data_IF_474699077150
#
_entry.id   IF_474699077150
#
_cell.length_a   1.000
_cell.length_b   1.000
_cell.length_c   1.000
_cell.angle_alpha   90.00
_cell.angle_beta   90.00
_cell.angle_gamma   90.00
#
_symmetry.space_group_name_H-M   'P 1'
#
loop_
_entity.id
_entity.type
_entity.pdbx_description
1 polymer ?
#
# COMPACT_ATOMS: atom_id res chain seq x y z
N UNK A 1 -8.44 -11.94 -23.66
CA UNK A 1 -8.21 -11.63 -22.20
C UNK A 1 -7.33 -10.86 -21.91
N UNK A 2 -7.57 -9.72 -21.73
CA UNK A 2 -6.27 -8.56 -21.82
C UNK A 2 -5.96 -8.95 -20.11
N UNK A 3 -4.06 -8.56 -20.77
CA UNK A 3 -3.49 -8.86 -19.68
C UNK A 3 -3.13 -7.57 -19.06
N UNK A 4 -3.58 -6.98 -17.67
CA UNK A 4 -3.70 -6.45 -17.13
C UNK A 4 -2.63 -6.21 -16.60
N UNK A 5 -1.33 -5.34 -17.57
CA UNK A 5 -0.05 -4.83 -16.71
C UNK A 5 -1.08 -3.96 -16.43
N UNK A 6 -0.77 -3.90 -14.48
CA UNK A 6 -0.45 -2.52 -13.90
C UNK A 6 1.05 -2.63 -13.66
N UNK A 7 1.05 -1.11 -13.75
CA UNK A 7 2.35 -0.50 -14.12
C UNK A 7 3.00 -0.40 -12.56
N UNK A 8 3.98 -1.10 -12.28
CA UNK A 8 5.10 -1.31 -10.51
C UNK A 8 4.81 -0.02 -9.77
N UNK A 9 5.24 0.05 -8.27
CA UNK A 9 4.82 0.88 -7.97
C UNK A 9 6.08 2.00 -7.81
N UNK A 10 7.12 1.79 -8.50
CA UNK A 10 8.34 3.00 -9.27
C UNK A 10 7.90 3.57 -10.37
N UNK A 11 7.26 2.54 -11.22
CA UNK A 11 6.69 2.83 -12.37
C UNK A 11 5.16 4.06 -12.64
N UNK A 12 4.64 3.73 -11.72
CA UNK A 12 3.15 4.45 -11.13
C UNK A 12 3.52 6.00 -10.32
N UNK A 13 4.80 5.74 -9.85
CA UNK A 13 5.28 6.89 -9.18
C UNK A 13 5.91 7.85 -10.27
N UNK A 14 7.07 7.03 -11.39
CA UNK A 14 7.43 8.27 -11.77
C UNK A 14 6.51 8.85 -13.26
N UNK A 15 5.39 8.33 -12.83
CA UNK A 15 4.50 8.92 -14.19
C UNK A 15 3.74 10.00 -13.27
N UNK A 16 3.28 9.71 -11.81
CA UNK A 16 2.42 10.59 -11.36
C UNK A 16 3.30 11.47 -10.95
N UNK A 17 4.75 11.76 -11.06
CA UNK A 17 5.75 13.01 -10.53
C UNK A 17 5.33 14.29 -11.48
N UNK A 18 5.03 14.15 -12.56
CA UNK A 18 4.76 15.15 -13.62
C UNK A 18 3.23 15.54 -13.35
N UNK A 19 3.44 16.77 -13.25
CA UNK A 19 1.95 17.86 -12.90
C UNK A 19 1.21 17.82 -14.11
N UNK A 20 1.28 18.01 -15.35
CA UNK A 20 0.80 17.79 -16.79
C UNK A 20 0.02 16.65 -16.86
N UNK A 21 0.49 15.29 -16.47
CA UNK A 21 0.26 13.88 -16.52
C UNK A 21 -0.93 14.28 -15.22
N UNK A 22 -0.74 14.33 -14.34
CA UNK A 22 -1.71 14.13 -13.06
C UNK A 22 -2.89 15.05 -13.57
N UNK A 23 -2.98 16.27 -14.36
CA UNK A 23 -4.03 16.98 -14.74
C UNK A 23 -4.97 16.34 -15.80
N UNK A 24 -3.93 15.37 -16.55
CA UNK A 24 -4.23 15.03 -18.25
C UNK A 24 -5.59 14.03 -16.70
N UNK A 25 -4.69 12.82 -15.92
CA UNK A 25 -5.96 12.36 -15.62
C UNK A 25 -6.76 12.49 -14.38
N UNK A 26 -6.58 13.82 -14.16
CA UNK A 26 -8.10 14.76 -13.48
C UNK A 26 -8.91 14.89 -14.08
N UNK A 27 -8.83 14.93 -15.58
CA UNK A 27 -9.86 15.60 -16.22
C UNK A 27 -10.29 14.67 -16.73
N UNK A 28 -9.50 13.77 -17.23
CA UNK A 28 -10.18 12.02 -17.86
C UNK A 28 -11.01 11.24 -16.85
N UNK A 29 -10.59 11.34 -15.48
CA UNK A 29 -11.71 10.85 -14.91
C UNK A 29 -12.83 11.25 -14.77
N UNK A 30 -13.10 12.39 -15.00
CA UNK A 30 -14.24 13.19 -15.12
C UNK A 30 -15.36 12.86 -16.32
N UNK A 31 -14.67 13.04 -17.21
CA UNK A 31 -15.21 12.54 -18.54
C UNK A 31 -14.10 12.09 -19.62
N UNK A 32 -14.43 11.36 -20.42
CA UNK A 32 -13.98 10.65 -21.52
C UNK A 32 -13.43 12.22 -22.66
N UNK A 33 -11.94 12.41 -22.66
CA UNK A 33 -11.83 13.53 -23.64
C UNK A 33 -10.64 12.86 -24.81
N UNK A 34 -10.82 14.49 -25.72
CA UNK A 34 -9.97 14.01 -27.20
C UNK A 34 -8.74 15.08 -26.38
N UNK A 35 -7.67 14.63 -27.25
CA UNK A 35 -6.32 15.39 -27.16
C UNK A 35 -6.43 16.57 -27.48
N UNK A 36 -6.96 17.42 -27.80
CA UNK A 36 -7.21 19.16 -28.41
C UNK A 36 -8.04 19.49 -27.03
N UNK A 37 -9.04 18.85 -26.77
CA UNK A 37 -9.92 19.61 -25.29
C UNK A 37 -9.33 19.59 -24.25
N UNK A 38 -8.14 18.55 -23.80
CA UNK A 38 -7.05 18.55 -23.04
C UNK A 38 -6.08 19.69 -23.04
N UNK A 39 -5.43 19.54 -24.23
CA UNK A 39 -4.61 20.82 -24.26
C UNK A 39 -5.43 22.57 -24.11
N UNK A 40 -6.50 22.26 -24.69
CA UNK A 40 -6.63 23.51 -24.32
C UNK A 40 -7.64 24.01 -22.78
N UNK A 41 -8.06 22.73 -22.31
CA UNK A 41 -8.27 22.72 -20.82
C UNK A 41 -6.67 23.21 -19.41
N UNK A 42 -6.12 22.56 -20.25
CA UNK A 42 -4.45 22.14 -19.73
C UNK A 42 -3.74 23.69 -19.69
N UNK A 43 -4.14 24.34 -20.84
CA UNK A 43 -3.07 25.19 -21.31
C UNK A 43 -1.36 24.49 -22.15
N UNK A 44 -1.50 23.30 -22.30
CA UNK A 44 -0.44 22.85 -23.38
C UNK A 44 -0.76 22.62 -24.64
N UNK A 45 0.43 22.96 -25.46
CA UNK A 45 0.32 22.19 -26.16
C UNK A 45 0.14 20.59 -27.00
N UNK A 46 -0.65 20.47 -27.82
CA UNK A 46 -1.38 19.16 -28.46
C UNK A 46 -0.51 18.38 -28.33
N UNK A 47 0.44 18.76 -29.01
CA UNK A 47 1.89 17.80 -29.07
C UNK A 47 2.33 17.13 -27.79
N UNK A 48 2.64 17.72 -26.49
CA UNK A 48 2.69 17.46 -24.98
C UNK A 48 1.69 16.86 -24.71
N UNK A 49 0.23 17.07 -24.76
CA UNK A 49 -0.63 16.13 -24.36
C UNK A 49 -0.51 14.68 -24.79
N UNK A 50 -0.24 14.69 -26.61
CA UNK A 50 0.02 13.23 -26.83
C UNK A 50 1.00 12.24 -26.63
N UNK A 51 2.05 13.56 -26.07
CA UNK A 51 3.02 12.48 -25.51
C UNK A 51 2.84 12.01 -24.07
N UNK A 52 2.39 12.89 -23.35
CA UNK A 52 1.92 12.19 -21.80
C UNK A 52 0.56 11.30 -22.28
N UNK A 53 -0.31 11.34 -23.04
CA UNK A 53 -1.35 10.27 -23.29
C UNK A 53 -0.26 9.43 -23.64
N UNK A 54 0.65 9.41 -24.56
CA UNK A 54 1.44 8.21 -25.01
C UNK A 54 1.93 7.24 -23.81
N UNK A 55 2.57 8.03 -22.72
CA UNK A 55 3.51 7.33 -21.56
C UNK A 55 2.22 6.62 -20.78
N UNK A 56 1.04 7.32 -20.64
CA UNK A 56 -0.09 7.12 -19.63
C UNK A 56 -0.45 5.71 -20.42
N UNK A 57 -1.06 5.21 -21.49
CA UNK A 57 -1.36 4.18 -22.14
C UNK A 57 -0.68 3.17 -21.97
N UNK A 58 1.13 3.45 -22.34
CA UNK A 58 2.28 2.28 -22.22
C UNK A 58 1.98 1.89 -20.84
N UNK A 59 1.87 2.45 -19.52
CA UNK A 59 1.73 2.44 -18.39
C UNK A 59 0.67 1.96 -18.14
N UNK A 60 -0.49 1.60 -19.03
CA UNK A 60 -1.68 0.84 -18.58
C UNK A 60 -2.94 2.45 -17.54
N UNK A 61 -2.50 3.52 -17.23
CA UNK A 61 -3.46 4.22 -16.65
C UNK A 61 -4.76 4.51 -17.71
N UNK A 62 -4.83 4.69 -18.96
CA UNK A 62 -5.17 5.37 -19.69
C UNK A 62 -5.34 4.43 -21.15
N UNK A 63 -6.71 4.25 -21.68
CA UNK A 63 -6.85 3.63 -22.88
C UNK A 63 -7.39 4.47 -23.58
N UNK A 64 -6.78 4.05 -25.04
CA UNK A 64 -7.70 4.94 -26.40
C UNK A 64 -9.10 4.34 -26.91
N UNK A 65 -9.50 4.88 -26.70
CA UNK A 65 -11.22 3.91 -27.67
C UNK A 65 -11.50 5.01 -28.87
N UNK A 66 -12.34 4.45 -30.18
CA UNK A 66 -12.60 5.10 -30.89
C UNK A 66 -13.81 5.58 -30.80
N UNK A 67 -14.41 6.81 -30.98
CA UNK A 67 -15.45 7.32 -30.72
C UNK A 67 -16.22 7.95 -32.15
N UNK A 68 -17.17 7.76 -32.49
CA UNK A 68 -18.31 7.96 -33.64
C UNK A 68 -18.16 9.69 -33.08
N UNK A 69 -17.89 10.46 -34.33
CA UNK A 69 -18.02 12.10 -34.15
C UNK A 69 -19.58 12.13 -34.34
N UNK A 70 -19.69 13.44 -33.14
CA UNK A 70 -21.60 13.73 -32.94
C UNK A 70 -21.68 14.74 -34.53
N UNK A 71 -20.42 15.14 -35.21
CA UNK A 71 -21.00 16.16 -36.20
C UNK A 71 -20.92 15.09 -37.98
N UNK A 72 -20.37 13.88 -37.66
CA UNK A 72 -20.61 13.38 -38.76
C UNK A 72 -19.05 13.37 -39.40
N UNK A 73 -17.87 13.27 -38.88
CA UNK A 73 -16.90 13.58 -39.23
C UNK A 73 -15.98 12.08 -38.93
N UNK A 74 -15.12 11.40 -39.52
CA UNK A 74 -14.38 10.29 -39.25
C UNK A 74 -14.10 10.06 -37.30
N UNK A 75 -13.81 8.77 -37.48
CA UNK A 75 -13.91 8.72 -35.71
C UNK A 75 -12.97 9.05 -34.84
N UNK A 76 -12.78 9.45 -34.01
CA UNK A 76 -11.75 10.03 -32.97
C UNK A 76 -11.63 9.74 -32.12
N UNK A 77 -9.59 9.50 -31.50
CA UNK A 77 -9.46 8.72 -30.56
C UNK A 77 -10.21 9.77 -29.37
N UNK A 78 -10.66 9.11 -28.28
CA UNK A 78 -11.01 9.49 -27.37
C UNK A 78 -10.34 8.37 -25.93
N UNK A 79 -9.58 9.22 -24.86
CA UNK A 79 -8.73 8.60 -23.84
C UNK A 79 -10.16 8.74 -22.46
N UNK A 80 -9.65 7.63 -21.86
CA UNK A 80 -10.37 7.09 -20.73
C UNK A 80 -9.97 6.47 -19.61
N UNK A 81 -9.71 6.54 -18.55
CA UNK A 81 -9.18 5.88 -17.40
C UNK A 81 -10.30 4.36 -16.93
N UNK A 82 -8.95 3.45 -16.98
CA UNK A 82 -9.52 2.12 -16.71
C UNK A 82 -9.92 1.47 -15.57
N UNK A 83 -8.47 2.13 -14.73
CA UNK A 83 -7.75 1.61 -13.70
C UNK A 83 -8.37 2.23 -12.33
N UNK A 84 -8.29 1.80 -11.39
CA UNK A 84 -9.06 2.35 -9.66
C UNK A 84 -7.75 1.41 -9.32
N UNK A 85 -6.38 2.12 -9.10
CA UNK A 85 -4.96 1.60 -7.87
C UNK A 85 -5.17 2.90 -6.45
N UNK A 86 -4.74 2.28 -5.73
CA UNK A 86 -4.54 2.88 -4.46
C UNK A 86 -2.94 3.30 -4.13
N UNK A 87 -2.44 3.77 -4.23
CA UNK A 87 -0.91 3.84 -3.85
C UNK A 87 -0.49 4.89 -2.65
N UNK A 88 0.04 4.31 -1.32
CA UNK A 88 -0.32 5.13 -0.03
C UNK A 88 1.63 4.94 -0.16
N UNK A 89 1.82 6.15 0.71
CA UNK A 89 3.15 6.49 1.24
C UNK A 89 2.98 7.18 2.74
N UNK A 90 3.78 6.35 4.00
CA UNK A 90 3.75 6.82 5.22
C UNK A 90 5.36 7.19 5.50
N UNK A 91 5.58 8.15 5.89
CA UNK A 91 6.67 8.94 6.11
C UNK A 91 6.96 9.79 7.46
N UNK A 92 7.97 9.25 8.29
CA UNK A 92 7.94 9.29 9.85
C UNK A 92 9.30 8.73 10.28
N UNK A 93 10.02 9.42 11.73
CA UNK A 93 10.65 8.67 12.05
C UNK A 93 11.12 7.44 12.05
N UNK A 94 11.91 6.51 11.39
CA UNK A 94 11.68 5.51 11.26
C UNK A 94 10.32 5.05 10.86
N UNK A 95 9.93 5.62 9.99
CA UNK A 95 8.75 4.88 9.04
C UNK A 95 8.92 5.23 8.32
N UNK A 96 8.86 4.44 6.78
CA UNK A 96 9.35 4.29 5.42
C UNK A 96 8.15 3.39 4.79
N UNK A 97 7.20 3.63 4.52
CA UNK A 97 6.18 2.37 4.13
C UNK A 97 5.38 2.81 2.19
N UNK A 98 5.52 2.30 1.76
CA UNK A 98 5.04 2.58 0.09
C UNK A 98 4.35 1.12 -0.09
N UNK A 99 3.44 1.34 -0.67
CA UNK A 99 1.84 0.23 -0.86
C UNK A 99 1.26 0.69 -1.96
N UNK A 100 1.36 0.05 -2.88
CA UNK A 100 0.41 -0.17 -4.04
C UNK A 100 -0.47 -1.62 -4.02
N UNK A 101 -1.76 -1.20 -4.32
CA UNK A 101 -3.22 -2.25 -3.90
C UNK A 101 -3.72 -1.60 -4.93
N UNK A 102 -4.61 -2.69 -6.27
CA UNK A 102 -5.50 -2.69 -6.62
C UNK A 102 -6.91 -2.50 -6.30
N UNK A 103 -7.75 -1.69 -6.58
CA UNK A 103 -9.13 -1.33 -5.43
C UNK A 103 -10.18 -3.01 -6.27
N UNK A 104 -10.64 -3.17 -5.06
CA UNK A 104 -11.82 -4.17 -5.23
C UNK A 104 -12.38 -3.96 -6.82
N UNK A 105 -12.64 -4.47 -7.48
CA UNK A 105 -13.80 -5.16 -8.57
C UNK A 105 -14.96 -5.32 -8.10
N UNK A 106 -15.87 -4.99 -8.47
CA UNK A 106 -17.24 -5.25 -8.21
C UNK A 106 -18.18 -4.23 -8.54
N UNK A 107 -19.55 -4.49 -8.58
CA UNK A 107 -21.10 -3.80 -8.06
C UNK A 107 -20.91 -3.53 -6.52
N UNK A 108 -21.69 -2.63 -6.43
CA UNK A 108 -22.29 -2.50 -4.76
C UNK A 108 -22.48 -3.41 -3.92
N UNK A 109 -23.00 -4.95 -4.56
CA UNK A 109 -23.28 -5.32 -3.57
C UNK A 109 -22.17 -6.77 -3.40
N UNK A 110 -20.99 -6.68 -4.17
CA UNK A 110 -19.55 -7.33 -4.07
C UNK A 110 -19.24 -6.66 -3.03
N UNK A 111 -19.03 -5.60 -3.11
CA UNK A 111 -18.16 -4.39 -2.16
C UNK A 111 -18.87 -4.51 -0.83
N UNK A 112 -19.74 -4.68 -0.47
CA UNK A 112 -21.02 -4.32 0.61
C UNK A 112 -20.33 -5.79 1.93
N UNK A 113 -20.08 -6.65 1.00
CA UNK A 113 -19.39 -7.71 2.22
C UNK A 113 -17.85 -7.51 2.82
N UNK A 114 -17.38 -6.56 2.05
CA UNK A 114 -15.94 -5.97 2.41
C UNK A 114 -16.36 -5.04 3.60
N UNK A 115 -17.63 -4.17 3.94
CA UNK A 115 -17.74 -3.43 4.59
C UNK A 115 -18.22 -3.51 6.06
N UNK A 116 -18.52 -2.00 6.73
CA UNK A 116 -18.92 -2.24 8.14
C UNK A 116 -19.59 -1.31 8.71
N UNK A 117 -20.76 -1.43 9.58
CA UNK A 117 -21.41 -0.31 9.98
C UNK A 117 -22.38 0.34 8.63
N UNK A 118 -22.76 1.40 8.68
CA UNK A 118 -23.85 2.33 7.97
C UNK A 118 -23.57 1.92 6.67
N UNK A 119 -22.36 2.04 6.37
CA UNK A 119 -21.93 2.18 4.65
C UNK A 119 -22.60 1.32 4.25
N UNK A 120 -22.92 -0.15 4.75
CA UNK A 120 -23.41 -1.61 4.45
C UNK A 120 -24.82 -0.92 3.19
N UNK A 121 -25.25 -0.42 3.96
CA UNK A 121 -27.14 0.00 3.93
C UNK A 121 -26.85 1.22 2.40
N UNK A 122 -25.76 1.70 2.35
CA UNK A 122 -25.78 2.75 0.99
C UNK A 122 -25.36 1.82 0.04
N UNK A 123 -24.27 0.71 0.18
CA UNK A 123 -24.08 0.11 -0.99
C UNK A 123 -25.36 -0.67 -1.32
N UNK A 124 -26.22 -1.84 -0.04
CA UNK A 124 -27.21 -1.84 -0.44
C UNK A 124 -28.66 -1.57 -1.26
N UNK A 125 -28.86 0.00 -0.87
CA UNK A 125 -30.04 0.93 -1.62
C UNK A 125 -29.39 1.18 -2.77
N UNK A 126 -28.00 1.20 -3.12
CA UNK A 126 -27.36 1.45 -4.99
C UNK A 126 -27.23 0.35 -5.26
N UNK A 127 -27.17 -0.80 -5.14
CA UNK A 127 -27.15 -1.93 -5.42
C UNK A 127 -28.60 -2.28 -6.34
N UNK A 128 -29.67 -2.00 -6.31
CA UNK A 128 -31.03 -2.31 -6.52
C UNK A 128 -31.40 -1.26 -7.79
N UNK A 129 -30.56 0.15 -7.96
CA UNK A 129 -31.30 0.55 -8.58
C UNK A 129 -29.91 1.28 -9.75
N UNK A 130 -30.25 1.93 -11.12
CA UNK A 130 -29.37 1.65 -12.35
C UNK A 130 -29.32 2.99 -12.51
N UNK A 131 -30.19 3.97 -11.76
CA UNK A 131 -29.99 5.46 -11.46
C UNK A 131 -30.51 5.94 -10.18
N UNK A 132 -30.12 6.97 -9.83
CA UNK A 132 -29.50 7.58 -8.40
C UNK A 132 -29.57 9.07 -8.81
N UNK A 133 -30.43 9.84 -8.30
CA UNK A 133 -30.69 11.20 -8.33
C UNK A 133 -29.37 12.14 -7.36
N UNK A 134 -29.22 13.37 -8.46
CA UNK A 134 -28.09 13.74 -7.80
C UNK A 134 -28.18 14.29 -6.47
N UNK A 135 -28.95 14.45 -5.32
CA UNK A 135 -29.50 14.81 -4.13
C UNK A 135 -28.68 13.72 -3.30
N UNK A 136 -29.62 12.91 -3.81
CA UNK A 136 -29.46 10.85 -2.97
C UNK A 136 -27.88 10.67 -3.17
N UNK A 137 -27.66 10.46 -4.43
CA UNK A 137 -26.22 10.77 -4.50
C UNK A 137 -24.83 11.23 -4.13
N UNK A 138 -25.21 12.91 -4.00
CA UNK A 138 -24.68 13.44 -2.97
C UNK A 138 -24.28 13.00 -1.30
N UNK A 139 -25.66 12.64 -0.91
CA UNK A 139 -25.67 12.08 0.35
C UNK A 139 -25.43 10.90 0.54
N UNK A 140 -25.50 9.47 -0.15
CA UNK A 140 -24.26 8.87 -0.11
C UNK A 140 -22.67 9.19 -0.18
N UNK A 141 -22.68 9.84 -1.32
CA UNK A 141 -21.54 10.27 -1.29
C UNK A 141 -20.40 10.72 0.16
N UNK A 142 -20.92 11.84 0.83
CA UNK A 142 -21.10 11.99 1.84
C UNK A 142 -21.19 10.99 2.85
N UNK A 143 -21.91 10.08 3.39
CA UNK A 143 -21.31 9.23 4.65
C UNK A 143 -20.11 8.14 3.71
N UNK A 144 -20.12 7.62 2.64
CA UNK A 144 -18.74 7.08 2.47
C UNK A 144 -17.67 7.97 2.82
N UNK A 145 -17.44 9.29 2.49
CA UNK A 145 -16.64 9.60 2.82
C UNK A 145 -16.33 10.05 4.26
N UNK A 146 -17.61 10.33 5.13
CA UNK A 146 -17.47 10.40 6.32
C UNK A 146 -16.84 8.47 6.65
N UNK A 147 -17.00 7.84 6.57
CA UNK A 147 -16.30 6.83 7.23
C UNK A 147 -15.05 6.21 6.65
N UNK A 148 -14.65 6.63 5.30
CA UNK A 148 -13.24 7.24 4.99
C UNK A 148 -12.02 7.95 5.98
N UNK A 149 -12.54 8.68 6.17
CA UNK A 149 -11.86 9.81 7.15
C UNK A 149 -12.09 9.22 8.57
N UNK A 150 -13.02 8.10 9.12
CA UNK A 150 -13.28 7.84 10.07
C UNK A 150 -11.98 6.61 10.29
N UNK A 151 -11.60 6.02 9.56
CA UNK A 151 -10.44 4.62 8.94
C UNK A 151 -9.27 5.46 9.17
N UNK A 152 -8.99 7.01 8.27
CA UNK A 152 -7.56 7.38 8.08
C UNK A 152 -7.44 7.59 9.75
N UNK A 153 -8.23 8.26 10.37
CA UNK A 153 -7.99 8.80 11.52
C UNK A 153 -7.92 7.97 12.70
N UNK A 154 -8.00 6.44 12.42
CA UNK A 154 -7.98 5.56 13.45
C UNK A 154 -6.48 4.74 13.11
N UNK A 155 -6.35 4.69 11.82
CA UNK A 155 -5.24 4.75 11.13
C UNK A 155 -3.91 4.99 11.16
N UNK A 156 -4.27 6.62 11.40
CA UNK A 156 -2.99 7.57 11.58
C UNK A 156 -2.64 7.52 13.20
N UNK A 157 -3.62 7.29 14.20
CA UNK A 157 -3.56 6.77 15.29
C UNK A 157 -2.60 5.65 15.50
N UNK A 158 -3.24 4.56 14.55
CA UNK A 158 -2.48 3.29 15.13
C UNK A 158 -1.32 3.49 14.56
N UNK A 159 -0.30 4.83 13.42
CA UNK A 159 0.68 4.42 12.85
C UNK A 159 1.27 5.34 13.80
N UNK A 160 0.78 6.71 14.42
CA UNK A 160 1.62 7.26 15.61
C UNK A 160 2.19 6.29 16.54
N UNK A 161 1.06 5.38 17.05
CA UNK A 161 1.35 4.65 18.25
C UNK A 161 2.60 3.60 17.66
N UNK A 162 2.65 3.10 16.65
CA UNK A 162 3.82 2.10 16.06
C UNK A 162 4.81 2.82 16.08
N UNK A 163 4.99 4.43 15.65
CA UNK A 163 6.51 5.14 15.87
C UNK A 163 7.16 5.22 17.21
N UNK A 164 5.47 5.39 18.12
CA UNK A 164 5.84 5.66 19.66
C UNK A 164 6.86 3.94 20.01
N UNK A 165 6.08 3.31 19.57
CA UNK A 165 6.80 1.48 20.23
C UNK A 165 8.43 1.41 19.37
N UNK A 166 8.69 2.03 18.46
CA UNK A 166 9.45 1.87 17.66
C UNK A 166 10.59 2.54 17.70
N UNK A 167 10.21 3.63 18.36
CA UNK A 167 11.00 4.38 18.53
C UNK A 167 11.88 4.21 20.47
N UNK A 168 10.83 3.73 20.95
CA UNK A 168 11.40 3.10 22.28
C UNK A 168 11.98 1.98 22.46
N UNK A 169 12.21 1.25 21.70
CA UNK A 169 12.19 0.01 20.91
C UNK A 169 13.92 0.23 20.53
N UNK A 170 14.12 1.71 20.02
CA UNK A 170 15.52 1.65 19.10
C UNK A 170 16.14 2.53 20.16
N UNK A 171 15.54 2.96 21.46
CA UNK A 171 16.44 3.57 22.35
C UNK A 171 16.64 2.61 23.27
N UNK A 172 16.16 1.40 23.92
CA UNK A 172 16.59 0.12 24.54
C UNK A 172 17.90 -0.81 23.41
N UNK A 173 17.38 -0.72 22.34
CA UNK A 173 18.46 -1.71 22.10
C UNK A 173 19.73 -0.95 21.53
N UNK A 174 19.92 0.45 21.24
CA UNK A 174 20.78 1.38 21.68
C UNK A 174 21.46 1.38 23.06
N UNK A 175 20.92 0.78 24.30
CA UNK A 175 21.45 0.51 25.24
C UNK A 175 22.03 -0.87 25.75
N UNK A 176 21.16 -1.78 25.00
CA UNK A 176 21.73 -3.28 25.71
C UNK A 176 22.12 -3.74 24.53
N UNK A 177 22.76 -3.40 23.21
CA UNK A 177 23.59 -3.79 21.87
C UNK A 177 24.42 -3.44 21.82
N UNK A 178 25.34 -3.59 22.44
CA UNK A 178 27.29 -2.95 21.83
C UNK A 178 27.39 -2.87 20.73
N UNK A 179 27.59 -3.86 19.72
CA UNK A 179 27.68 -4.63 18.18
C UNK A 179 27.00 -3.38 17.50
N UNK A 180 27.42 -2.41 16.47
CA UNK A 180 26.27 -2.11 15.33
C UNK A 180 25.58 -3.15 14.68
N UNK A 181 26.42 -4.21 14.51
CA UNK A 181 25.48 -5.38 13.78
C UNK A 181 24.41 -6.14 14.19
N UNK A 182 24.64 -6.07 15.46
CA UNK A 182 23.50 -6.30 16.42
C UNK A 182 22.68 -5.35 16.72
N UNK A 183 22.54 -4.28 16.80
CA UNK A 183 22.04 -2.96 16.58
C UNK A 183 21.12 -3.36 15.25
N UNK A 184 21.77 -3.28 14.24
CA UNK A 184 21.34 -3.52 12.93
C UNK A 184 20.57 -4.68 12.32
N UNK A 185 21.02 -6.04 13.35
CA UNK A 185 19.83 -7.09 12.88
C UNK A 185 18.66 -6.64 14.14
N UNK A 186 18.65 -6.25 14.90
CA UNK A 186 17.08 -6.15 15.57
C UNK A 186 16.75 -5.55 15.04
N UNK A 187 17.18 -3.83 14.82
CA UNK A 187 15.83 -2.87 13.58
C UNK A 187 15.36 -3.48 12.54
N UNK A 188 16.17 -4.44 11.99
CA UNK A 188 15.32 -4.86 10.71
C UNK A 188 14.59 -5.81 11.21
N UNK A 189 14.51 -6.52 12.52
CA UNK A 189 13.37 -7.51 13.00
C UNK A 189 12.56 -6.83 13.76
N UNK A 190 12.55 -5.76 13.84
CA UNK A 190 11.33 -4.64 14.39
C UNK A 190 10.62 -4.12 13.50
N UNK A 191 11.29 -4.22 12.17
CA UNK A 191 10.77 -3.50 11.03
C UNK A 191 9.26 -4.52 10.48
N UNK A 192 9.45 -5.77 10.81
CA UNK A 192 8.96 -6.58 10.85
C UNK A 192 8.47 -8.04 10.77
N UNK A 193 7.73 -7.75 12.61
CA UNK A 193 7.89 -8.81 13.37
C UNK A 193 7.07 -9.93 13.13
N UNK A 194 6.73 -10.08 11.91
CA UNK A 194 5.89 -11.12 11.80
C UNK A 194 6.37 -12.01 10.59
N UNK A 195 6.77 -11.51 10.00
CA UNK A 195 7.77 -11.72 8.26
C UNK A 195 8.92 -12.47 8.77
N UNK A 196 9.53 -13.46 7.96
CA UNK A 196 10.61 -14.28 8.29
C UNK A 196 11.65 -13.72 7.72
N UNK A 197 12.29 -13.57 8.84
CA UNK A 197 13.77 -12.62 8.84
C UNK A 197 14.53 -13.54 7.67
N UNK A 198 15.01 -12.70 6.51
CA UNK A 198 16.02 -14.07 5.61
C UNK A 198 17.12 -13.30 5.68
N UNK A 199 18.08 -14.24 7.14
CA UNK A 199 19.27 -14.45 7.54
C UNK A 199 19.91 -14.16 6.48
N UNK A 200 20.19 -15.27 5.23
CA UNK A 200 21.45 -15.34 4.27
C UNK A 200 21.30 -14.39 3.52
N UNK A 201 20.28 -13.06 3.37
CA UNK A 201 20.13 -12.48 2.15
C UNK A 201 20.76 -10.91 3.29
N UNK A 202 20.77 -10.86 4.63
CA UNK A 202 21.38 -9.88 5.62
C UNK A 202 23.01 -10.04 5.66
N UNK A 203 23.03 -11.97 6.01
CA UNK A 203 24.26 -12.02 6.17
C UNK A 203 25.31 -11.31 5.02
N UNK A 204 24.59 -11.69 3.34
CA UNK A 204 25.11 -11.09 2.91
C UNK A 204 25.56 -9.52 2.42
N UNK A 205 24.00 -8.97 2.82
CA UNK A 205 24.63 -7.32 2.80
C UNK A 205 25.45 -6.96 3.53
N UNK A 206 25.85 -7.83 4.81
CA UNK A 206 27.07 -7.55 5.63
C UNK A 206 28.36 -7.91 5.57
N UNK A 207 28.17 -8.82 4.47
CA UNK A 207 29.27 -9.44 3.77
C UNK A 207 30.25 -10.19 4.99
N UNK A 208 29.51 -10.37 6.01
CA UNK A 208 29.96 -11.55 7.11
C UNK A 208 30.26 -12.74 6.14
N UNK A 209 31.40 -13.94 7.19
CA UNK A 209 31.82 -15.16 6.63
C UNK A 209 30.51 -15.93 7.34
N UNK A 210 30.53 -16.84 7.23
CA UNK A 210 29.15 -18.40 7.83
C UNK A 210 29.28 -17.99 9.00
N UNK A 211 30.20 -18.57 9.32
CA UNK A 211 30.95 -18.30 11.17
C UNK A 211 30.49 -17.44 11.98
N UNK A 212 30.41 -16.44 11.23
CA UNK A 212 30.15 -15.25 12.20
C UNK A 212 29.34 -14.49 12.20
N UNK A 213 28.21 -15.04 11.13
CA UNK A 213 26.63 -14.89 10.98
C UNK A 213 26.00 -15.73 11.60
N UNK A 214 26.55 -16.72 12.05
CA UNK A 214 26.12 -17.83 13.31
C UNK A 214 26.29 -17.46 14.39
N UNK A 215 26.90 -17.08 14.88
CA UNK A 215 27.44 -16.62 16.16
C UNK A 215 26.94 -14.84 16.51
N UNK A 216 26.53 -14.61 15.50
CA UNK A 216 26.32 -13.04 15.61
C UNK A 216 24.12 -13.47 15.96
N UNK A 217 24.05 -14.20 15.34
CA UNK A 217 22.54 -14.79 15.68
C UNK A 217 21.82 -15.31 16.77
N UNK A 218 23.29 -16.24 17.32
CA UNK A 218 22.85 -17.04 18.75
C UNK A 218 23.03 -16.13 19.34
N UNK A 219 23.91 -14.98 19.34
CA UNK A 219 23.96 -13.78 20.52
C UNK A 219 22.46 -12.99 20.81
N UNK A 220 22.17 -12.69 19.41
CA UNK A 220 21.07 -11.83 19.41
C UNK A 220 19.86 -12.46 19.60
N UNK A 221 20.06 -14.09 18.83
CA UNK A 221 18.60 -14.83 19.87
C UNK A 221 18.87 -15.18 20.87
N UNK A 222 19.88 -15.35 22.05
CA UNK A 222 19.91 -15.55 23.34
C UNK A 222 19.06 -14.55 24.31
N UNK A 223 19.36 -13.13 23.56
CA UNK A 223 19.75 -11.78 24.41
C UNK A 223 18.16 -11.45 24.14
N UNK A 224 17.43 -11.72 22.89
CA UNK A 224 15.75 -11.51 22.79
C UNK A 224 15.10 -12.18 23.35
N UNK A 225 14.92 -13.84 23.08
CA UNK A 225 14.58 -15.01 23.96
C UNK A 225 14.48 -14.59 25.84
N UNK A 226 15.43 -14.32 26.15
CA UNK A 226 15.93 -13.90 27.54
C UNK A 226 14.89 -12.69 27.98
N UNK A 227 14.63 -11.57 27.55
CA UNK A 227 14.17 -10.76 27.19
C UNK A 227 12.88 -10.37 27.09
N UNK A 228 12.30 -11.56 25.93
CA UNK A 228 10.87 -11.79 25.92
C UNK A 228 10.36 -12.45 26.95
N UNK A 229 10.86 -13.49 28.16
CA UNK A 229 11.11 -14.24 28.98
C UNK A 229 10.59 -13.30 29.81
N UNK A 230 11.26 -12.43 30.25
CA UNK A 230 11.75 -11.84 31.51
C UNK A 230 10.04 -10.66 31.55
N UNK A 231 9.51 -9.98 30.21
CA UNK A 231 8.91 -8.99 30.14
C UNK A 231 7.19 -9.18 30.17
N UNK A 232 7.41 -10.85 29.44
CA UNK A 232 6.13 -11.18 29.55
C UNK A 232 4.84 -12.21 30.71
N UNK A 233 6.35 -12.34 31.61
CA UNK A 233 6.11 -13.68 32.19
C UNK A 233 5.39 -15.08 31.77
N UNK A 234 5.41 -15.16 30.32
CA UNK A 234 5.28 -16.25 29.44
C UNK A 234 6.40 -17.19 30.27
N UNK A 235 6.15 -18.46 30.19
CA UNK A 235 7.24 -19.69 30.54
C UNK A 235 7.36 -20.43 29.29
N UNK A 236 8.50 -19.75 28.79
CA UNK A 236 8.45 -20.73 27.44
C UNK A 236 9.65 -21.79 27.66
N UNK A 237 8.72 -23.16 28.07
CA UNK A 237 9.25 -24.41 27.90
C UNK A 237 9.89 -25.20 26.82
N UNK A 238 11.37 -25.04 26.34
CA UNK A 238 11.87 -26.11 25.57
C UNK A 238 12.64 -26.83 25.94
N UNK A 239 13.30 -27.99 25.55
CA UNK A 239 14.42 -29.08 25.68
C UNK A 239 15.79 -28.36 25.46
N UNK A 240 16.57 -28.23 26.09
CA UNK A 240 17.49 -27.60 25.90
C UNK A 240 18.29 -27.79 24.57
N UNK A 241 17.89 -28.58 23.79
CA UNK A 241 18.11 -28.77 22.27
C UNK A 241 17.43 -28.44 21.20
N UNK A 242 16.14 -27.93 21.78
CA UNK A 242 15.56 -27.24 20.68
C UNK A 242 15.44 -25.48 20.64
N UNK A 243 16.31 -25.69 18.99
CA UNK A 243 16.14 -24.16 18.57
C UNK A 243 14.70 -23.48 18.21
N UNK A 244 14.35 -23.01 19.75
CA UNK A 244 12.95 -22.16 19.36
C UNK A 244 13.04 -21.30 18.59
N UNK A 245 12.31 -21.23 17.49
CA UNK A 245 12.60 -19.39 16.26
C UNK A 245 12.13 -18.25 17.50
N UNK A 246 12.99 -17.23 17.39
CA UNK A 246 12.71 -16.19 18.04
C UNK A 246 11.41 -15.83 18.01
N UNK A 247 10.55 -16.04 17.03
CA UNK A 247 9.21 -15.38 16.67
C UNK A 247 8.11 -16.34 17.77
N UNK A 248 8.23 -17.63 17.98
CA UNK A 248 7.68 -18.26 18.85
C UNK A 248 7.17 -17.90 20.49
N UNK A 249 8.11 -16.92 21.21
CA UNK A 249 7.94 -16.00 21.65
C UNK A 249 6.62 -14.92 21.58
N UNK A 250 6.43 -14.53 20.51
CA UNK A 250 5.47 -13.58 20.20
C UNK A 250 3.74 -13.95 19.97
N UNK A 251 4.22 -15.47 20.28
CA UNK A 251 2.56 -15.86 20.77
C UNK A 251 2.00 -16.15 19.43
N UNK A 252 2.16 -17.57 19.32
CA UNK A 252 0.98 -18.10 18.10
C UNK A 252 -0.41 -17.79 18.30
N UNK A 253 -1.34 -16.83 17.01
CA UNK A 253 -2.72 -16.79 17.17
C UNK A 253 -3.50 -18.17 16.64
N UNK A 254 -4.15 -18.87 17.30
CA UNK A 254 -4.89 -20.30 17.09
C UNK A 254 -5.46 -19.78 15.90
N UNK A 255 -6.11 -18.95 15.57
CA UNK A 255 -6.37 -18.95 14.42
C UNK A 255 -5.78 -17.86 12.95
N UNK A 256 -4.85 -19.02 12.53
CA UNK A 256 -4.28 -18.82 11.12
C UNK A 256 -3.18 -19.20 10.40
N UNK A 257 -3.23 -20.40 10.27
CA UNK A 257 -2.35 -21.40 9.09
C UNK A 257 -3.18 -22.35 8.91
N UNK A 258 -3.01 -22.34 7.09
CA UNK A 258 -3.15 -21.83 5.78
C UNK A 258 -4.01 -20.68 5.63
#
# INVERSE_FOLDING_TARGET
MGCEVVAGLDEALSILQNKARRSILERLVREPHYPLQLADQIGISQQAVMKHLKLLESAGFVVKMKAASNKGGPPKNIYSVQQAISIRIDLGPDLFQCSQRILPAGGPLKLSNRLKGDVVKVAEIVSGRKKIGVGEGAHHLSAISEAIEKLDYERDALIALHQQIKQRVSSTVDSDFDSYEQRLVIHNILESPRSNFNFKEFARELQLGAEASERLMDEVRSRVVRQLAERSGQFIAGSQTIELPWWAALGIDPKGSP
#
